data_IF_535067128745
#
_entry.id   IF_535067128745
#
_cell.length_a   1.000
_cell.length_b   1.000
_cell.length_c   1.000
_cell.angle_alpha   90.00
_cell.angle_beta   90.00
_cell.angle_gamma   90.00
#
_symmetry.space_group_name_H-M   'P 1'
#
loop_
_entity.id
_entity.type
_entity.pdbx_description
1 polymer ?
#
# COMPACT_ATOMS: atom_id res chain seq x y z
N UNK A 1 -26.57 17.29 -0.37
CA UNK A 1 -25.53 18.04 -0.59
C UNK A 1 -24.54 17.90 0.28
N UNK A 2 -23.32 17.45 0.05
CA UNK A 2 -21.89 17.54 1.11
C UNK A 2 -21.79 19.18 0.28
N UNK A 3 -21.72 19.78 1.74
CA UNK A 3 -20.91 21.20 1.02
C UNK A 3 -19.87 21.71 0.59
N UNK A 4 -19.85 21.90 -0.88
CA UNK A 4 -18.47 22.23 -1.32
C UNK A 4 -17.21 23.54 -0.65
N UNK A 5 -16.55 22.76 -0.69
CA UNK A 5 -15.36 23.88 0.30
C UNK A 5 -14.76 24.57 -0.83
N UNK A 6 -14.64 25.63 -0.97
CA UNK A 6 -14.13 26.51 -1.67
C UNK A 6 -12.45 26.77 -0.89
N UNK A 7 -11.45 26.82 -1.90
CA UNK A 7 -10.02 26.66 -1.39
C UNK A 7 -9.28 27.99 -2.13
N UNK A 8 -9.16 28.92 -1.68
CA UNK A 8 -8.01 29.95 -2.48
C UNK A 8 -7.16 30.21 -3.21
N UNK A 9 -6.67 30.49 -3.95
CA UNK A 9 -5.13 30.09 -5.27
C UNK A 9 -4.26 30.64 -3.89
N UNK A 10 -4.25 31.41 -2.97
CA UNK A 10 -2.98 31.61 -1.77
C UNK A 10 -3.08 30.62 -0.86
N UNK A 11 -4.26 30.06 -0.87
CA UNK A 11 -3.98 29.06 -0.03
C UNK A 11 -3.57 27.45 -0.66
N UNK A 12 -4.17 26.97 -2.39
CA UNK A 12 -3.94 25.93 -2.23
C UNK A 12 -2.58 25.72 -3.04
N UNK A 13 -1.76 26.67 -3.65
CA UNK A 13 -0.71 26.80 -4.32
C UNK A 13 0.38 26.55 -3.16
N UNK A 14 0.51 26.88 -1.98
CA UNK A 14 1.44 26.40 -0.92
C UNK A 14 1.35 25.33 -0.79
N UNK A 15 -0.08 24.34 -0.83
CA UNK A 15 -0.23 23.28 0.01
C UNK A 15 -0.08 22.02 -1.22
N UNK A 16 -0.09 22.28 -2.47
CA UNK A 16 0.03 21.76 -3.75
C UNK A 16 1.88 21.66 -3.55
N UNK A 17 2.60 22.92 -3.81
CA UNK A 17 3.87 22.84 -3.58
C UNK A 17 4.83 21.90 -2.36
N UNK A 18 4.00 22.14 -0.99
CA UNK A 18 4.25 21.49 0.15
C UNK A 18 4.59 19.99 -0.09
N UNK A 19 3.29 19.40 -0.61
CA UNK A 19 2.68 17.64 -1.16
C UNK A 19 3.99 17.32 -2.11
N UNK A 20 4.63 18.16 -3.20
CA UNK A 20 5.39 17.68 -3.97
C UNK A 20 6.61 17.45 -3.74
N UNK A 21 6.77 18.17 -2.79
CA UNK A 21 8.22 18.16 -1.84
C UNK A 21 8.09 17.30 -1.05
N UNK A 22 6.81 16.86 -0.67
CA UNK A 22 6.98 15.54 -0.11
C UNK A 22 6.95 14.01 -0.40
N UNK A 23 6.31 14.05 -1.45
CA UNK A 23 6.82 13.06 -2.82
C UNK A 23 8.18 13.05 -3.03
N UNK A 24 8.73 14.27 -3.33
CA UNK A 24 9.98 14.13 -4.21
C UNK A 24 10.95 13.75 -3.14
N UNK A 25 11.23 13.05 -1.83
CA UNK A 25 11.85 12.86 -1.06
C UNK A 25 11.86 11.17 -1.14
N UNK A 26 10.95 10.76 -2.09
CA UNK A 26 10.91 9.20 -2.21
C UNK A 26 10.99 8.78 -4.03
N UNK A 27 10.51 9.92 -4.49
CA UNK A 27 10.25 10.17 -5.89
C UNK A 27 11.70 9.89 -6.64
N UNK A 28 12.54 11.11 -6.13
CA UNK A 28 14.10 11.77 -6.57
C UNK A 28 15.08 10.67 -6.54
N UNK A 29 15.11 9.95 -5.51
CA UNK A 29 15.95 8.81 -5.35
C UNK A 29 15.85 7.24 -6.21
N UNK A 30 14.20 7.22 -6.07
CA UNK A 30 14.01 6.13 -6.83
C UNK A 30 14.36 5.99 -8.47
N UNK A 31 13.80 7.59 -9.30
CA UNK A 31 14.36 7.85 -10.42
C UNK A 31 15.91 7.91 -10.89
N UNK A 32 16.89 8.55 -9.82
CA UNK A 32 18.24 8.56 -10.03
C UNK A 32 18.67 7.42 -10.28
N UNK A 33 18.31 6.35 -9.12
CA UNK A 33 18.37 4.72 -9.61
C UNK A 33 18.25 3.94 -10.97
N UNK A 34 17.08 4.78 -10.96
CA UNK A 34 16.43 4.05 -12.43
C UNK A 34 17.18 4.46 -13.37
N UNK A 35 18.23 5.69 -13.92
CA UNK A 35 19.16 6.34 -14.72
C UNK A 35 20.31 6.28 -14.95
N UNK A 36 20.95 5.20 -13.86
CA UNK A 36 21.59 4.83 -13.28
C UNK A 36 21.50 2.96 -14.04
N UNK A 37 20.35 2.53 -13.81
CA UNK A 37 20.08 1.43 -14.10
C UNK A 37 20.30 0.60 -12.62
N UNK A 38 20.51 1.27 -11.18
CA UNK A 38 20.25 0.60 -10.00
C UNK A 38 19.16 0.21 -9.68
N UNK A 39 19.02 -1.00 -8.58
CA UNK A 39 18.06 -1.05 -7.81
C UNK A 39 18.16 -1.00 -6.56
N UNK A 40 17.09 -0.96 -5.74
CA UNK A 40 17.26 -0.94 -4.41
C UNK A 40 16.52 -1.76 -3.99
N UNK A 41 16.41 -3.04 -3.06
CA UNK A 41 15.04 -4.01 -2.41
C UNK A 41 14.33 -3.44 -2.29
N UNK A 42 14.04 -2.31 -0.81
CA UNK A 42 13.31 -2.26 -0.16
C UNK A 42 12.76 -1.17 -0.97
N UNK A 43 13.28 0.22 -1.33
CA UNK A 43 12.67 1.66 -1.62
C UNK A 43 12.14 1.34 -2.83
N UNK A 44 12.70 0.67 -3.90
CA UNK A 44 11.87 0.59 -5.18
C UNK A 44 10.99 0.26 -5.37
N UNK A 45 10.50 -0.93 -4.25
CA UNK A 45 9.10 -1.46 -4.34
C UNK A 45 7.58 -0.69 -4.50
N UNK A 46 7.93 -0.01 -3.71
CA UNK A 46 5.79 1.26 -4.07
C UNK A 46 5.83 1.60 -5.27
N UNK A 47 7.01 1.63 -6.29
CA UNK A 47 7.20 1.73 -7.46
C UNK A 47 7.18 1.11 -8.62
N UNK A 48 7.78 -0.33 -8.25
CA UNK A 48 7.49 -1.49 -9.07
C UNK A 48 6.54 -1.46 -9.26
N UNK A 49 6.10 -2.21 -7.75
CA UNK A 49 4.76 -3.19 -7.07
C UNK A 49 3.52 -2.45 -7.51
N UNK A 50 3.22 -1.42 -7.22
CA UNK A 50 2.29 -0.93 -7.30
C UNK A 50 1.97 -0.22 -9.16
N UNK A 51 0.81 0.12 -9.39
CA UNK A 51 0.49 0.61 -10.86
C UNK A 51 1.13 2.18 -10.35
N UNK A 52 1.23 2.96 -9.37
CA UNK A 52 0.84 4.55 -9.43
C UNK A 52 2.81 4.78 -9.51
N UNK A 53 2.79 5.78 -10.53
CA UNK A 53 3.89 6.35 -11.31
C UNK A 53 4.25 7.76 -10.32
N UNK A 54 5.56 7.77 -9.98
CA UNK A 54 6.32 9.15 -9.11
C UNK A 54 5.49 10.08 -10.14
N UNK A 55 5.40 10.01 -11.45
CA UNK A 55 5.09 11.59 -11.89
C UNK A 55 3.08 11.89 -11.75
N UNK A 56 2.99 10.40 -11.56
CA UNK A 56 1.69 10.39 -11.22
C UNK A 56 0.98 10.93 -9.69
N UNK A 57 1.71 10.38 -9.06
CA UNK A 57 2.09 10.31 -7.27
C UNK A 57 2.40 12.05 -7.38
N UNK A 58 3.33 12.77 -8.02
CA UNK A 58 3.53 13.87 -7.92
C UNK A 58 2.28 14.89 -8.12
N UNK A 59 1.05 14.60 -8.65
CA UNK A 59 0.14 15.49 -8.92
C UNK A 59 -0.49 15.68 -7.99
N UNK A 60 -0.97 16.98 -6.91
CA UNK A 60 -1.79 17.06 -5.70
C UNK A 60 -3.00 17.12 -6.55
N UNK A 61 -3.99 17.02 -5.61
CA UNK A 61 -5.60 16.69 -5.57
C UNK A 61 -6.47 17.25 -4.46
N UNK A 62 -7.19 17.82 -4.25
CA UNK A 62 -7.43 18.42 -3.00
C UNK A 62 -8.68 17.11 -2.29
N UNK A 63 -9.28 16.15 -3.23
CA UNK A 63 -10.31 15.58 -3.05
C UNK A 63 -11.33 15.81 -3.37
N UNK A 64 -12.11 15.20 -3.29
CA UNK A 64 -14.07 15.51 -3.76
C UNK A 64 -14.62 16.28 -2.05
N UNK A 65 -15.21 17.49 -2.88
CA UNK A 65 -16.04 18.29 -2.25
C UNK A 65 -15.01 19.52 -2.34
N UNK A 66 -14.02 20.11 -2.90
CA UNK A 66 -13.62 20.71 -3.13
C UNK A 66 -13.34 21.49 -4.38
N UNK A 67 -13.47 22.87 -4.14
CA UNK A 67 -13.74 23.95 -5.79
C UNK A 67 -11.93 24.82 -5.33
N UNK A 68 -11.23 24.85 -6.00
CA UNK A 68 -9.95 25.73 -6.53
C UNK A 68 -10.53 26.84 -7.27
N UNK A 69 -10.34 27.73 -6.07
CA UNK A 69 -10.04 29.07 -6.92
C UNK A 69 -9.57 29.79 -7.74
N UNK A 70 -9.53 30.72 -8.54
CA UNK A 70 -7.87 31.63 -8.88
C UNK A 70 -7.88 31.04 -10.60
N UNK A 71 -7.06 32.01 -10.99
CA UNK A 71 -6.77 31.61 -12.60
C UNK A 71 -5.75 30.38 -12.81
N UNK A 72 -5.17 29.84 -11.68
CA UNK A 72 -4.42 28.76 -11.86
C UNK A 72 -5.15 27.38 -11.93
N UNK A 73 -6.46 27.51 -11.50
CA UNK A 73 -7.15 26.42 -10.91
C UNK A 73 -7.63 25.59 -12.43
N UNK A 74 -7.40 27.28 -13.61
CA UNK A 74 -8.08 27.04 -14.82
C UNK A 74 -7.12 25.55 -15.56
N UNK A 75 -5.83 25.27 -14.98
CA UNK A 75 -4.98 24.18 -16.13
C UNK A 75 -5.71 22.90 -15.23
N UNK A 76 -6.49 22.53 -14.27
CA UNK A 76 -6.83 21.73 -14.22
C UNK A 76 -7.60 20.98 -14.96
N UNK A 77 -8.43 22.16 -15.36
CA UNK A 77 -9.68 21.74 -16.31
C UNK A 77 -9.40 20.60 -17.43
N UNK A 78 -8.12 20.61 -18.24
CA UNK A 78 -7.21 19.66 -18.94
C UNK A 78 -7.22 18.01 -18.19
N UNK A 79 -7.60 18.35 -16.71
CA UNK A 79 -7.43 16.81 -16.21
C UNK A 79 -8.67 16.64 -15.71
N UNK A 80 -8.52 14.85 -16.13
CA UNK A 80 -9.06 13.87 -16.18
C UNK A 80 -10.04 14.11 -15.01
N UNK A 81 -11.68 14.37 -14.80
CA UNK A 81 -12.78 14.05 -13.81
C UNK A 81 -12.66 15.72 -13.06
N UNK A 82 -12.66 16.52 -13.85
CA UNK A 82 -12.19 18.19 -13.35
C UNK A 82 -12.96 18.58 -14.24
N UNK A 83 -14.02 19.10 -13.51
CA UNK A 83 -15.03 20.66 -14.34
C UNK A 83 -14.73 21.81 -13.95
N UNK A 84 -15.37 22.32 -14.69
CA UNK A 84 -16.13 24.13 -13.91
C UNK A 84 -17.05 23.85 -12.80
N UNK A 85 -16.82 24.51 -11.61
CA UNK A 85 -17.54 24.57 -10.94
C UNK A 85 -18.32 26.32 -10.50
N UNK A 86 -19.11 26.40 -9.39
CA UNK A 86 -19.34 27.79 -9.23
C UNK A 86 -18.07 28.56 -8.57
N UNK A 87 -17.43 29.27 -9.09
CA UNK A 87 -16.89 30.06 -8.53
C UNK A 87 -14.93 29.43 -9.04
N UNK A 88 -15.07 27.97 -9.09
CA UNK A 88 -13.84 28.04 -9.81
C UNK A 88 -13.62 26.24 -10.24
N UNK A 89 -12.39 25.58 -9.59
CA UNK A 89 -12.52 23.85 -10.34
C UNK A 89 -12.04 22.93 -9.87
N UNK A 90 -13.38 21.85 -9.79
CA UNK A 90 -13.22 21.12 -9.11
C UNK A 90 -13.63 19.68 -9.58
N UNK A 91 -13.56 18.70 -8.60
CA UNK A 91 -13.85 17.08 -9.17
C UNK A 91 -15.27 17.03 -9.84
N UNK A 92 -15.41 16.48 -10.66
CA UNK A 92 -16.86 16.40 -11.03
C UNK A 92 -16.76 14.76 -10.46
N UNK A 93 -17.81 15.03 -9.57
CA UNK A 93 -18.06 13.61 -8.49
C UNK A 93 -19.31 13.08 -9.55
N UNK A 94 -20.03 13.31 -10.52
CA UNK A 94 -20.63 11.89 -10.98
C UNK A 94 -19.85 11.10 -12.27
N UNK A 95 -19.24 11.88 -13.02
CA UNK A 95 -18.49 11.45 -14.02
C UNK A 95 -17.19 10.86 -13.22
N UNK A 96 -17.13 10.65 -12.13
CA UNK A 96 -15.91 10.10 -11.62
C UNK A 96 -16.74 9.05 -10.77
N UNK A 97 -17.78 9.11 -10.00
CA UNK A 97 -18.64 8.02 -9.46
C UNK A 97 -18.59 6.80 -10.75
N UNK A 98 -19.40 7.34 -12.11
CA UNK A 98 -19.84 6.51 -13.22
C UNK A 98 -18.77 4.96 -13.06
N UNK A 99 -17.36 6.48 -13.74
CA UNK A 99 -16.53 5.60 -14.25
C UNK A 99 -15.52 4.71 -12.97
N UNK A 100 -15.73 5.00 -12.00
CA UNK A 100 -15.35 4.43 -10.48
C UNK A 100 -16.10 3.35 -9.87
N UNK A 101 -17.36 3.36 -10.33
CA UNK A 101 -17.88 2.13 -9.36
C UNK A 101 -17.66 1.44 -8.49
N UNK A 102 -16.99 0.21 -9.27
CA UNK A 102 -16.54 -1.36 -9.32
C UNK A 102 -15.53 -0.66 -8.14
N UNK A 103 -14.68 0.39 -8.69
CA UNK A 103 -13.50 0.50 -7.45
C UNK A 103 -14.14 1.02 -5.90
N UNK A 104 -14.72 1.72 -6.10
CA UNK A 104 -15.43 2.64 -4.81
C UNK A 104 -16.33 1.14 -4.29
N UNK A 105 -16.91 0.64 -4.93
CA UNK A 105 -18.00 -0.24 -4.11
C UNK A 105 -16.94 -1.61 -3.67
N UNK A 106 -15.80 -1.68 -4.23
CA UNK A 106 -15.17 -2.92 -3.84
C UNK A 106 -14.06 -2.24 -2.91
N UNK A 107 -13.69 -0.88 -2.46
CA UNK A 107 -12.64 0.06 -1.48
C UNK A 107 -13.65 -0.04 -0.29
N UNK A 108 -15.05 0.04 -0.09
CA UNK A 108 -15.96 -0.17 0.68
C UNK A 108 -15.92 -1.12 1.61
N UNK A 109 -16.23 -2.13 0.45
CA UNK A 109 -16.15 -3.56 1.19
C UNK A 109 -14.98 -4.12 1.88
N UNK A 110 -13.83 -3.85 1.65
CA UNK A 110 -12.66 -4.27 1.22
C UNK A 110 -12.37 -3.62 2.81
N UNK A 111 -12.33 -2.16 2.97
CA UNK A 111 -12.08 -1.15 3.91
C UNK A 111 -12.82 -1.56 5.11
N UNK A 112 -14.33 -1.52 4.85
CA UNK A 112 -15.30 -2.04 6.40
C UNK A 112 -14.89 -3.55 6.51
N UNK A 113 -15.12 -4.24 5.83
CA UNK A 113 -14.68 -5.47 6.39
C UNK A 113 -13.61 -6.08 7.23
N UNK A 114 -12.66 -5.52 6.39
CA UNK A 114 -10.89 -5.42 7.09
C UNK A 114 -10.98 -4.71 8.39
N UNK A 115 -12.16 -3.28 8.63
CA UNK A 115 -11.61 -3.04 9.94
C UNK A 115 -13.40 -3.86 11.09
N UNK A 116 -13.72 -4.59 10.32
CA UNK A 116 -15.07 -4.95 11.37
C UNK A 116 -14.58 -6.37 11.88
N UNK A 117 -12.99 -6.94 11.62
CA UNK A 117 -12.36 -7.90 11.70
C UNK A 117 -11.45 -7.78 13.06
N UNK A 118 -11.23 -9.46 14.04
CA UNK A 118 -10.11 -9.40 14.95
C UNK A 118 -8.54 -9.33 13.77
N UNK A 119 -7.76 -8.44 14.53
CA UNK A 119 -6.55 -8.54 14.15
C UNK A 119 -5.84 -9.65 14.29
N UNK A 120 -5.15 -10.80 13.79
CA UNK A 120 -4.21 -11.85 13.50
C UNK A 120 -2.40 -11.60 13.43
N UNK A 121 -2.29 -11.77 14.32
CA UNK A 121 -0.24 -11.48 14.53
C UNK A 121 0.44 -12.52 14.44
N UNK A 122 -0.18 -13.43 14.25
CA UNK A 122 0.39 -14.68 13.78
C UNK A 122 0.91 -15.28 13.12
N UNK A 123 1.37 -14.22 11.77
CA UNK A 123 1.83 -14.57 10.59
C UNK A 123 2.97 -14.54 10.22
N UNK A 124 4.00 -13.41 11.43
CA UNK A 124 5.18 -13.61 11.13
C UNK A 124 5.89 -13.20 10.62
N UNK A 125 5.54 -12.54 9.13
CA UNK A 125 6.41 -12.46 7.41
C UNK A 125 5.96 -13.74 7.46
N UNK A 126 5.80 -14.86 7.39
CA UNK A 126 6.47 -16.13 6.63
C UNK A 126 5.90 -16.14 5.51
N UNK A 127 4.97 -15.28 4.72
CA UNK A 127 4.47 -15.29 3.53
C UNK A 127 6.22 -15.30 2.36
N UNK A 128 6.93 -14.56 3.13
CA UNK A 128 8.50 -14.07 2.19
C UNK A 128 8.94 -15.57 1.77
N UNK A 129 9.57 -16.31 3.59
CA UNK A 129 10.01 -17.61 3.91
C UNK A 129 9.26 -18.87 2.73
N UNK A 130 8.01 -18.57 2.65
CA UNK A 130 6.97 -19.45 1.75
C UNK A 130 6.84 -18.94 -0.05
N UNK A 131 7.66 -17.95 -0.30
CA UNK A 131 8.34 -17.55 -1.64
C UNK A 131 9.71 -18.06 -2.03
N UNK A 132 10.07 -18.48 -1.10
CA UNK A 132 11.52 -18.87 -1.25
C UNK A 132 11.78 -20.08 -0.37
N UNK A 133 11.36 -20.95 -0.12
CA UNK A 133 10.68 -22.01 0.14
C UNK A 133 11.24 -23.47 -1.01
N UNK A 134 11.98 -24.19 -1.01
CA UNK A 134 12.77 -25.16 -1.70
C UNK A 134 13.37 -24.22 -2.97
N UNK A 135 13.90 -23.11 -2.62
CA UNK A 135 14.62 -22.32 -3.60
C UNK A 135 15.95 -23.40 -4.46
N UNK A 136 16.41 -24.03 -3.98
CA UNK A 136 17.40 -24.78 -4.56
C UNK A 136 16.46 -25.74 -6.51
N UNK A 137 15.15 -25.38 -5.93
CA UNK A 137 14.38 -25.79 -7.38
C UNK A 137 13.73 -24.78 -7.85
N UNK A 138 13.43 -24.30 -7.41
CA UNK A 138 12.50 -22.76 -7.36
C UNK A 138 13.36 -21.74 -7.94
N UNK A 139 14.19 -21.49 -7.03
CA UNK A 139 15.23 -20.55 -7.33
C UNK A 139 14.52 -19.28 -6.10
N UNK A 140 14.58 -18.01 -6.38
CA UNK A 140 14.20 -17.00 -5.60
C UNK A 140 13.73 -15.84 -6.56
N UNK A 141 13.14 -14.86 -5.57
CA UNK A 141 12.40 -13.75 -6.41
C UNK A 141 13.69 -12.91 -6.70
N UNK A 142 14.09 -12.76 -5.35
CA UNK A 142 15.40 -11.44 -5.14
C UNK A 142 16.62 -11.96 -5.37
N UNK A 143 17.09 -12.65 -6.53
CA UNK A 143 17.73 -13.24 -6.57
C UNK A 143 19.60 -12.76 -6.78
N UNK A 144 19.50 -11.63 -6.47
CA UNK A 144 20.26 -10.47 -6.21
C UNK A 144 20.90 -10.61 -4.76
N UNK A 145 20.13 -11.13 -3.53
CA UNK A 145 19.98 -11.14 -2.05
C UNK A 145 20.37 -12.51 -2.26
N UNK A 146 21.44 -12.47 -0.88
CA UNK A 146 21.55 -13.67 -0.45
C UNK A 146 20.96 -13.90 0.74
N UNK A 147 20.08 -15.44 1.29
CA UNK A 147 19.33 -16.00 1.58
C UNK A 147 20.12 -15.78 3.38
N UNK A 148 19.93 -15.28 4.26
CA UNK A 148 20.32 -15.49 5.42
C UNK A 148 20.58 -16.75 6.42
N UNK A 149 19.91 -17.55 6.30
CA UNK A 149 19.89 -18.86 6.83
C UNK A 149 20.59 -20.03 5.45
N UNK A 150 20.65 -19.73 4.11
CA UNK A 150 20.87 -20.55 3.11
C UNK A 150 19.48 -21.37 2.78
N UNK A 151 19.33 -21.90 1.88
CA UNK A 151 18.16 -22.76 1.24
C UNK A 151 17.90 -23.90 2.59
N UNK A 152 18.31 -24.51 3.32
CA UNK A 152 18.12 -25.51 3.51
C UNK A 152 17.57 -25.10 5.46
N UNK A 153 18.10 -23.77 6.02
CA UNK A 153 17.98 -23.31 6.83
C UNK A 153 16.39 -22.80 6.63
N UNK A 154 15.71 -21.74 5.41
CA UNK A 154 14.86 -21.15 5.29
C UNK A 154 13.92 -22.10 4.94
N UNK A 155 13.89 -23.57 4.57
CA UNK A 155 13.20 -25.07 4.54
C UNK A 155 12.59 -25.05 5.56
N UNK A 156 13.63 -25.25 6.53
CA UNK A 156 13.30 -25.49 7.89
C UNK A 156 12.19 -24.51 9.00
N UNK A 157 12.74 -23.58 8.60
CA UNK A 157 11.84 -22.28 9.15
C UNK A 157 10.18 -22.59 8.56
N UNK A 158 9.97 -22.85 7.14
CA UNK A 158 8.62 -22.83 6.65
C UNK A 158 7.92 -24.61 7.18
N UNK A 159 9.21 -24.80 7.24
CA UNK A 159 8.48 -27.10 7.94
C UNK A 159 8.15 -26.37 9.41
N UNK A 160 8.83 -25.70 10.52
CA UNK A 160 8.60 -26.05 11.76
C UNK A 160 7.69 -25.09 11.99
N UNK A 161 7.19 -24.06 11.35
CA UNK A 161 5.90 -23.26 11.37
C UNK A 161 4.78 -23.63 10.46
N UNK A 162 3.58 -22.66 11.42
CA UNK A 162 2.72 -22.87 10.96
C UNK A 162 2.24 -21.53 10.29
N UNK A 163 2.37 -21.91 8.55
CA UNK A 163 1.96 -20.57 8.07
C UNK A 163 0.04 -20.39 7.87
N UNK A 164 0.09 -19.17 7.87
CA UNK A 164 -1.52 -18.64 8.22
C UNK A 164 -1.91 -17.43 7.87
N UNK A 165 -1.26 -16.88 5.89
CA UNK A 165 -1.08 -16.03 5.37
C UNK A 165 -2.76 -15.64 4.98
N UNK A 166 -3.42 -14.90 5.07
CA UNK A 166 -5.09 -14.62 4.69
C UNK A 166 -4.81 -13.74 3.34
N UNK A 167 -3.72 -13.13 2.84
CA UNK A 167 -3.68 -12.34 2.26
C UNK A 167 -3.27 -12.85 0.77
N UNK A 168 -4.02 -12.66 -0.16
CA UNK A 168 -4.07 -13.36 -1.74
C UNK A 168 -2.95 -12.34 -2.10
N UNK A 169 -2.63 -11.37 -2.49
CA UNK A 169 -1.86 -10.84 -3.21
C UNK A 169 -0.29 -11.38 -2.60
N UNK A 170 0.13 -12.23 -1.65
CA UNK A 170 0.85 -12.93 -1.06
C UNK A 170 1.20 -14.33 -1.28
N UNK A 171 -0.14 -14.78 -1.07
CA UNK A 171 -0.44 -15.92 -1.64
C UNK A 171 -0.02 -16.46 -2.70
N UNK A 172 0.04 -15.87 -3.52
CA UNK A 172 0.18 -16.15 -5.31
C UNK A 172 1.40 -15.97 -5.56
N UNK A 173 1.94 -15.89 -4.76
CA UNK A 173 3.87 -16.05 -5.45
C UNK A 173 4.02 -17.38 -4.74
N UNK A 174 3.82 -18.19 -3.52
CA UNK A 174 4.28 -19.15 -3.22
C UNK A 174 5.08 -20.20 -4.23
N UNK A 175 5.81 -21.21 -3.64
CA UNK A 175 6.30 -21.80 -4.35
C UNK A 175 5.43 -22.81 -4.63
N UNK A 176 5.15 -24.14 -5.42
CA UNK A 176 4.25 -24.84 -5.32
C UNK A 176 4.34 -25.81 -4.02
N UNK A 177 5.38 -26.02 -3.80
CA UNK A 177 5.65 -26.57 -2.50
C UNK A 177 5.28 -26.01 -1.38
N UNK A 178 5.22 -24.77 -1.06
CA UNK A 178 4.65 -23.79 0.23
C UNK A 178 3.13 -24.02 0.32
N UNK A 179 2.26 -23.68 -1.23
CA UNK A 179 1.01 -23.52 -1.29
C UNK A 179 0.47 -24.23 -0.24
N UNK A 180 0.31 -25.88 -0.16
CA UNK A 180 -0.38 -26.73 0.83
C UNK A 180 -0.33 -26.55 2.51
N UNK A 181 0.70 -26.08 2.50
CA UNK A 181 1.07 -25.94 3.88
C UNK A 181 0.71 -24.79 4.81
N UNK A 182 0.23 -23.49 3.51
CA UNK A 182 -0.43 -22.36 4.15
C UNK A 182 -2.36 -23.10 4.63
N UNK A 183 -2.72 -22.31 6.07
CA UNK A 183 -3.93 -23.24 6.44
C UNK A 183 -4.84 -23.01 5.88
N UNK A 184 -4.78 -21.56 5.51
CA UNK A 184 -5.57 -21.24 4.50
C UNK A 184 -5.11 -21.26 2.95
N UNK A 185 -6.63 -20.90 2.05
CA UNK A 185 -6.21 -20.98 0.76
C UNK A 185 -6.91 -19.69 -0.14
N UNK A 186 -6.31 -18.54 0.44
CA UNK A 186 -6.49 -17.38 -0.21
C UNK A 186 -6.90 -17.50 -1.75
N UNK A 187 -7.96 -16.48 -2.13
CA UNK A 187 -8.31 -16.16 -3.61
C UNK A 187 -8.28 -14.91 -4.07
N UNK A 188 -8.66 -14.45 -5.38
CA UNK A 188 -9.29 -13.07 -5.50
C UNK A 188 -10.03 -13.17 -5.08
N UNK A 189 -11.49 -13.80 -4.79
CA UNK A 189 -12.73 -13.60 -4.52
C UNK A 189 -12.83 -13.93 -3.28
N UNK A 190 -12.33 -14.59 -2.59
CA UNK A 190 -11.92 -14.42 -1.15
C UNK A 190 -11.63 -13.77 -0.32
N UNK A 191 -10.40 -12.68 -1.15
CA UNK A 191 -10.28 -11.40 -0.09
C UNK A 191 -10.56 -10.65 0.53
N UNK A 192 -11.57 -9.96 0.46
CA UNK A 192 -12.89 -9.39 0.92
C UNK A 192 -13.00 -9.80 2.55
N UNK A 193 -13.00 -11.13 2.17
CA UNK A 193 -13.66 -11.93 3.50
C UNK A 193 -12.59 -12.58 3.95
N UNK A 194 -10.94 -12.70 3.63
CA UNK A 194 -9.88 -13.18 4.56
C UNK A 194 -9.38 -11.64 5.19
N UNK A 195 -8.78 -10.74 4.52
CA UNK A 195 -8.22 -9.66 5.18
C UNK A 195 -8.66 -9.22 6.54
N UNK A 196 -7.50 -8.68 7.15
CA UNK A 196 -7.96 -8.25 8.73
C UNK A 196 -6.57 -7.59 8.92
N UNK A 197 -7.27 -6.43 9.83
CA UNK A 197 -6.28 -5.61 10.21
C UNK A 197 -5.10 -5.63 11.05
N UNK A 198 -4.45 -7.02 10.86
CA UNK A 198 -3.33 -7.65 11.92
C UNK A 198 -2.37 -7.55 10.63
N UNK A 199 -2.81 -8.07 9.29
CA UNK A 199 -1.61 -8.53 7.94
C UNK A 199 -1.01 -6.95 7.58
N UNK A 200 0.19 -7.07 7.50
CA UNK A 200 0.78 -5.91 6.95
C UNK A 200 0.95 -5.81 5.24
N UNK A 201 0.41 -6.80 4.81
CA UNK A 201 0.23 -6.48 3.30
C UNK A 201 -1.19 -5.73 2.67
N UNK A 202 -2.43 -6.30 3.92
CA UNK A 202 -3.73 -5.78 3.98
C UNK A 202 -3.28 -4.11 4.36
N UNK A 203 -3.06 -3.88 5.14
CA UNK A 203 -2.44 -2.46 5.68
C UNK A 203 -1.41 -1.38 4.18
N UNK A 204 -0.65 -2.10 3.99
CA UNK A 204 0.06 -1.65 3.05
C UNK A 204 -0.37 -1.31 1.86
N UNK A 205 -1.98 -2.11 1.74
CA UNK A 205 -2.64 -1.73 0.43
C UNK A 205 -3.58 -0.76 0.69
N UNK A 206 -3.54 -0.08 1.83
CA UNK A 206 -4.34 1.41 2.04
C UNK A 206 -3.30 2.17 0.98
N UNK A 207 -2.69 2.38 0.62
CA UNK A 207 -1.97 3.11 -0.65
C UNK A 207 -2.31 2.71 -1.88
N UNK A 208 -2.84 1.29 -2.61
CA UNK A 208 -3.13 0.80 -3.53
C UNK A 208 -4.89 1.46 -3.36
N UNK A 209 -5.65 1.59 -2.70
CA UNK A 209 -6.85 1.51 -2.56
C UNK A 209 -6.95 3.32 -2.38
N UNK A 210 -6.34 4.00 -1.68
CA UNK A 210 -5.75 5.46 -1.75
C UNK A 210 -6.05 6.45 -3.02
N UNK A 211 -4.99 5.44 -3.87
CA UNK A 211 -4.53 6.09 -5.45
C UNK A 211 -5.35 5.25 -6.52
N UNK A 212 -6.42 4.50 -5.99
CA UNK A 212 -7.42 3.96 -7.03
C UNK A 212 -8.30 5.02 -6.79
N UNK A 213 -8.72 5.92 -6.18
CA UNK A 213 -9.38 6.55 -5.87
C UNK A 213 -9.01 8.11 -6.22
N UNK A 214 -7.90 7.97 -6.82
CA UNK A 214 -7.99 9.50 -6.67
C UNK A 214 -8.39 9.92 -8.45
N UNK A 215 -8.85 11.39 -8.42
CA UNK A 215 -9.21 12.35 -7.23
C UNK A 215 -9.55 12.63 -6.12
N UNK A 216 -10.30 12.10 -6.03
CA UNK A 216 -11.45 11.76 -4.84
C UNK A 216 -10.83 11.76 -3.61
N UNK A 217 -9.90 11.22 -3.20
CA UNK A 217 -8.94 11.27 -2.22
C UNK A 217 -8.07 12.29 -2.22
N UNK A 218 -8.16 12.90 -1.10
CA UNK A 218 -6.90 14.31 -0.58
C UNK A 218 -5.36 13.56 -0.89
N UNK A 219 -5.18 14.26 -1.73
CA UNK A 219 -3.46 14.06 -1.87
C UNK A 219 -2.45 13.58 -0.71
N UNK A 220 -3.15 14.35 0.72
CA UNK A 220 -2.33 14.11 1.58
C UNK A 220 -2.31 12.74 2.28
N UNK A 221 -3.59 12.43 1.92
CA UNK A 221 -4.08 10.90 3.14
C UNK A 221 -3.93 9.94 1.80
N UNK A 222 -3.52 10.24 0.32
CA UNK A 222 -2.76 9.28 -0.32
C UNK A 222 -1.52 8.97 0.00
N UNK A 223 -0.50 10.29 0.15
CA UNK A 223 0.67 10.50 0.91
C UNK A 223 1.11 9.83 2.29
N UNK A 224 0.03 9.85 3.04
CA UNK A 224 -0.22 9.45 4.46
C UNK A 224 -0.14 8.08 4.66
N UNK A 225 -0.66 7.03 3.40
CA UNK A 225 -1.07 5.72 3.21
C UNK A 225 0.42 5.38 2.65
N UNK A 226 0.75 6.12 1.74
CA UNK A 226 2.20 5.63 0.96
C UNK A 226 3.27 5.37 2.18
N UNK A 227 3.65 6.26 2.91
CA UNK A 227 4.51 6.52 3.72
C UNK A 227 4.40 5.08 4.76
N UNK A 228 3.16 4.77 4.93
CA UNK A 228 2.81 4.28 5.96
C UNK A 228 3.33 2.41 5.14
N UNK A 229 2.96 2.46 4.14
CA UNK A 229 3.40 1.34 3.26
C UNK A 229 4.77 1.61 3.05
N UNK A 230 5.67 2.18 2.30
CA UNK A 230 7.04 2.32 3.28
C UNK A 230 7.46 1.84 4.09
N UNK A 231 7.05 2.29 5.31
CA UNK A 231 7.38 1.76 6.87
C UNK A 231 7.27 0.44 6.94
N UNK A 232 6.07 -0.02 6.17
CA UNK A 232 5.86 -1.53 6.52
C UNK A 232 6.89 -2.49 5.51
N UNK A 233 7.13 -1.67 3.96
CA UNK A 233 7.58 -2.29 3.30
C UNK A 233 9.30 -2.69 3.88
N UNK A 234 9.50 -1.92 4.68
CA UNK A 234 10.84 -1.77 5.42
C UNK A 234 10.67 -3.27 6.60
N UNK A 235 9.66 -2.88 7.35
CA UNK A 235 9.91 -4.00 8.10
C UNK A 235 9.44 -5.53 7.45
N UNK A 236 8.59 -5.84 6.33
CA UNK A 236 8.67 -6.71 5.90
C UNK A 236 10.17 -7.74 5.26
N UNK A 237 10.78 -6.95 4.39
CA UNK A 237 11.95 -7.14 4.21
C UNK A 237 12.88 -7.62 5.09
N UNK A 238 13.05 -6.67 6.49
CA UNK A 238 14.08 -7.13 7.53
C UNK A 238 13.35 -8.33 8.67
N UNK A 239 12.36 -8.49 7.89
CA UNK A 239 11.56 -10.32 8.74
C UNK A 239 12.11 -11.09 7.64
N UNK A 240 12.15 -10.83 6.55
CA UNK A 240 12.14 -11.92 4.94
C UNK A 240 13.52 -12.79 5.41
N UNK A 241 13.70 -13.81 4.54
CA UNK A 241 14.66 -15.43 4.00
C UNK A 241 15.88 -14.00 3.93
N UNK A 242 16.07 -12.97 3.38
CA UNK A 242 16.96 -12.29 2.47
C UNK A 242 17.86 -11.47 3.90
N UNK A 243 18.87 -11.53 3.48
CA UNK A 243 20.11 -10.60 4.43
C UNK A 243 19.88 -9.72 3.19
N UNK A 244 19.30 -8.61 4.19
CA UNK A 244 19.90 -6.76 3.71
C UNK A 244 20.85 -5.97 4.62
N UNK A 245 21.81 -6.63 5.60
CA UNK A 245 22.65 -5.81 5.90
C UNK A 245 24.08 -5.44 5.28
N UNK A 246 24.02 -5.59 4.08
CA UNK A 246 24.85 -4.79 3.36
C UNK A 246 24.24 -3.12 2.26
N UNK A 247 22.62 -3.60 3.00
CA UNK A 247 21.91 -2.16 2.23
C UNK A 247 21.29 -1.45 3.71
N UNK A 248 22.21 -1.39 5.10
CA UNK A 248 21.80 -1.10 5.86
C UNK A 248 20.10 -1.83 6.83
N UNK A 249 19.50 -2.57 6.53
CA UNK A 249 19.39 -3.17 7.21
C UNK A 249 18.93 -4.83 8.13
N UNK A 250 18.78 -4.48 9.33
CA UNK A 250 19.00 -5.31 10.90
C UNK A 250 17.95 -5.85 10.65
N UNK A 251 18.20 -7.47 10.39
CA UNK A 251 17.05 -8.42 10.37
C UNK A 251 16.28 -8.77 11.91
N UNK A 252 15.02 -8.88 12.13
CA UNK A 252 14.01 -9.17 12.45
C UNK A 252 14.24 -10.51 12.29
N UNK A 253 14.77 -11.36 13.02
CA UNK A 253 14.98 -13.18 13.00
C UNK A 253 13.40 -13.38 13.99
N UNK A 254 12.44 -13.79 13.04
CA UNK A 254 11.27 -14.55 13.37
C UNK A 254 11.26 -15.99 13.46
N UNK A 255 13.02 -16.35 13.19
CA UNK A 255 12.87 -18.01 13.89
C UNK A 255 13.33 -18.67 14.88
N UNK A 256 13.36 -16.75 16.21
CA UNK A 256 13.37 -16.94 17.19
C UNK A 256 12.32 -16.67 18.10
N UNK A 257 11.89 -16.81 19.46
CA UNK A 257 11.18 -16.16 19.95
C UNK A 257 11.21 -15.07 20.07
N UNK A 258 12.07 -14.60 20.26
CA UNK A 258 12.53 -12.60 20.74
C UNK A 258 12.25 -12.23 19.49
N UNK A 259 12.53 -12.83 18.10
CA UNK A 259 12.51 -11.81 16.78
C UNK A 259 10.89 -12.16 16.59
N UNK A 260 10.47 -13.17 17.08
CA UNK A 260 8.93 -13.00 16.86
C UNK A 260 8.10 -11.88 17.52
N UNK A 261 8.89 -11.83 19.12
CA UNK A 261 7.86 -11.05 19.88
C UNK A 261 8.47 -9.82 19.11
N UNK A 262 9.54 -9.02 18.62
CA UNK A 262 9.85 -7.72 18.06
C UNK A 262 8.66 -7.59 16.99
N UNK A 263 8.69 -8.60 16.05
CA UNK A 263 7.48 -8.56 15.16
C UNK A 263 6.28 -8.29 15.28
N UNK A 264 5.53 -8.56 16.41
CA UNK A 264 4.33 -8.91 16.93
C UNK A 264 4.06 -6.76 17.41
N UNK A 265 5.17 -6.66 18.42
CA UNK A 265 5.09 -5.68 18.37
C UNK A 265 5.11 -4.35 17.49
N UNK A 266 5.68 -4.38 16.52
CA UNK A 266 5.92 -3.51 15.56
C UNK A 266 4.54 -3.91 14.76
N UNK A 267 4.42 -5.32 14.25
CA UNK A 267 3.19 -5.51 13.68
C UNK A 267 1.76 -4.53 14.22
N UNK A 268 1.54 -4.57 15.65
CA UNK A 268 0.59 -3.98 16.37
C UNK A 268 0.67 -2.32 15.90
N UNK A 269 1.64 -1.77 16.23
CA UNK A 269 2.15 -0.25 15.52
C UNK A 269 1.31 0.14 14.40
N UNK A 270 1.57 -0.39 13.41
CA UNK A 270 1.55 -0.59 11.75
C UNK A 270 -0.11 -0.46 11.90
N UNK A 271 -1.04 -1.74 12.68
CA UNK A 271 -2.27 -2.39 12.65
C UNK A 271 -2.84 -0.89 13.04
N UNK A 272 -2.36 -0.09 14.37
CA UNK A 272 -2.98 1.09 14.86
C UNK A 272 -3.09 1.92 13.94
N UNK A 273 -1.99 2.53 13.18
CA UNK A 273 -1.74 3.50 12.59
C UNK A 273 -2.20 3.14 11.03
N UNK A 274 -2.35 1.74 10.59
CA UNK A 274 -3.39 1.83 9.66
C UNK A 274 -4.89 1.54 9.98
N UNK A 275 -5.80 1.70 11.41
CA UNK A 275 -6.54 1.41 11.45
C UNK A 275 -7.60 3.19 11.10
N UNK A 276 -6.19 4.16 11.46
CA UNK A 276 -6.92 5.09 11.39
C UNK A 276 -6.42 5.58 10.00
N UNK A 277 -5.55 5.75 9.34
CA UNK A 277 -6.15 5.77 7.67
C UNK A 277 -7.43 5.22 6.90
N UNK A 278 -7.84 3.89 7.52
CA UNK A 278 -8.23 3.02 7.31
C UNK A 278 -9.78 3.64 7.22
N UNK A 279 -10.11 4.39 8.10
CA UNK A 279 -11.15 5.18 8.54
C UNK A 279 -11.36 6.29 8.06
N UNK A 280 -10.35 7.29 7.98
CA UNK A 280 -10.90 7.90 7.21
C UNK A 280 -10.71 7.85 5.15
N UNK A 281 -10.39 6.86 4.73
CA UNK A 281 -9.78 6.27 3.66
C UNK A 281 -11.64 5.72 2.99
N UNK A 282 -12.40 4.99 4.28
CA UNK A 282 -13.45 4.81 4.15
C UNK A 282 -14.37 6.01 4.13
N UNK A 283 -14.36 6.80 4.94
CA UNK A 283 -15.13 7.77 5.15
C UNK A 283 -15.45 8.66 3.88
N UNK A 284 -14.00 8.63 2.83
CA UNK A 284 -13.97 8.91 1.78
C UNK A 284 -15.13 8.15 0.62
N UNK A 285 -14.24 7.20 0.70
CA UNK A 285 -15.30 6.13 0.22
C UNK A 285 -16.57 5.90 -0.28
N UNK A 286 -16.89 6.11 0.92
CA UNK A 286 -18.75 6.03 1.57
C UNK A 286 -19.19 7.37 1.03
N UNK A 287 -18.62 8.71 1.04
CA UNK A 287 -19.20 9.73 0.19
C UNK A 287 -19.26 9.87 -1.32
N UNK A 288 -18.49 9.54 -1.66
CA UNK A 288 -18.19 9.43 -3.34
C UNK A 288 -19.53 8.61 -3.73
N UNK A 289 -20.19 9.36 -4.77
CA UNK A 289 -21.28 8.81 -5.02
C UNK A 289 -21.54 7.61 -5.83
N UNK A 290 -21.69 5.70 -5.95
CA UNK A 290 -21.92 4.95 -7.03
C UNK A 290 -22.98 4.93 -7.37
N UNK A 291 -22.71 4.61 -8.94
CA UNK A 291 -23.77 4.01 -9.51
C UNK A 291 -24.25 3.06 -8.84
N UNK A 292 -26.20 2.00 -9.03
CA UNK A 292 -26.42 1.69 -8.92
C UNK A 292 -26.16 0.04 -9.24
#
# INVERSE_FOLDING_TARGET
>A
MVGMLSLPESEWLPRAAAYEARVERFAAPFLERRMRQQKHPVEDFLFTYYTQKPGQLQRWHPGAGVVLEGSAAAQRLGWKFYTENDGGVGLDLEAFGAARAEAIRFARIILAGTASRPGNFACFGLHEWAMAYKSESNGIRHEYLPLRLGAAGTDRVVQEHRIRCTHFDAFRFYTPEAVPLNELQPTRETQRDLEQPGCLHANMDLYKWAYKLTPAVPSELVMDCFELAWDIRTMDMRASPYDLTDWGYEPIRIETPEGKAEYVRLQKEFAERSDALRGRLLTVANALPSAV
#
